data_IF_963654296754
#
_entry.id   IF_963654296754
#
_cell.length_a   1.000
_cell.length_b   1.000
_cell.length_c   1.000
_cell.angle_alpha   90.00
_cell.angle_beta   90.00
_cell.angle_gamma   90.00
#
_symmetry.space_group_name_H-M   'P 1'
#
loop_
_entity.id
_entity.type
_entity.pdbx_description
1 polymer ?
#
# COMPACT_ATOMS: atom_id res chain seq x y z
N UNK A 1 26.32 -11.47 75.21
CA UNK A 1 26.74 -10.16 74.98
C UNK A 1 27.15 -9.85 73.78
N UNK A 2 26.95 -8.77 72.62
CA UNK A 2 25.43 -8.27 72.60
C UNK A 2 25.65 -8.17 71.10
N UNK A 3 24.13 -8.01 71.10
CA UNK A 3 23.14 -7.54 69.78
C UNK A 3 23.22 -6.38 69.53
N UNK A 4 23.44 -6.13 67.79
CA UNK A 4 23.22 -4.86 67.26
C UNK A 4 22.31 -5.68 66.07
N UNK A 5 20.70 -5.18 65.63
CA UNK A 5 20.50 -5.24 64.61
C UNK A 5 20.70 -3.86 63.72
N UNK A 6 20.18 -4.51 62.07
CA UNK A 6 19.84 -3.58 61.33
C UNK A 6 19.90 -4.33 59.64
N UNK A 7 19.38 -4.64 59.00
CA UNK A 7 18.05 -3.71 58.54
C UNK A 7 17.51 -5.11 57.41
N UNK A 8 15.94 -4.80 57.11
CA UNK A 8 15.12 -5.36 56.37
C UNK A 8 14.97 -5.10 55.49
N UNK A 9 15.24 -6.09 54.22
CA UNK A 9 14.48 -6.13 52.79
C UNK A 9 13.71 -6.80 52.39
N UNK A 10 12.15 -7.21 53.06
CA UNK A 10 11.32 -8.23 52.50
C UNK A 10 10.84 -7.65 50.71
N UNK A 11 11.28 -8.67 50.18
CA UNK A 11 10.71 -8.43 48.42
C UNK A 11 8.97 -8.86 48.74
N UNK A 12 8.43 -8.08 48.36
CA UNK A 12 7.17 -7.76 48.03
C UNK A 12 7.23 -7.60 46.87
N UNK A 13 7.19 -9.18 46.00
CA UNK A 13 6.50 -9.87 44.94
C UNK A 13 5.31 -9.37 44.64
N UNK A 14 5.27 -8.22 43.56
CA UNK A 14 3.93 -7.68 42.98
C UNK A 14 3.70 -7.90 42.27
N UNK A 15 2.82 -9.33 42.28
CA UNK A 15 2.69 -10.62 40.86
C UNK A 15 1.63 -9.52 40.20
N UNK A 16 1.96 -8.73 39.04
CA UNK A 16 0.43 -8.19 38.04
C UNK A 16 0.21 -8.89 37.59
N UNK A 17 -0.88 -9.65 37.61
CA UNK A 17 -1.70 -10.54 36.74
C UNK A 17 -2.43 -9.13 36.47
N UNK A 18 -1.63 -9.59 34.81
CA UNK A 18 -2.33 -8.93 33.70
C UNK A 18 -3.56 -9.74 33.57
N UNK A 19 -4.34 -9.50 33.80
CA UNK A 19 -5.96 -9.67 33.39
C UNK A 19 -6.18 -8.93 32.16
N UNK A 20 -5.78 -9.94 31.18
CA UNK A 20 -5.88 -9.96 29.70
C UNK A 20 -7.20 -10.14 29.82
N UNK A 21 -7.90 -9.04 29.95
CA UNK A 21 -9.08 -8.91 29.34
C UNK A 21 -9.46 -9.09 27.55
N UNK A 22 -10.12 -9.83 26.95
CA UNK A 22 -10.21 -9.98 25.94
C UNK A 22 -11.17 -8.67 25.49
N UNK A 23 -10.68 -7.64 24.79
CA UNK A 23 -11.87 -6.49 24.58
C UNK A 23 -12.28 -6.90 23.25
N UNK A 24 -13.67 -7.76 24.07
CA UNK A 24 -14.72 -7.88 22.93
C UNK A 24 -14.46 -6.97 22.20
N UNK A 25 -14.42 -6.30 20.97
CA UNK A 25 -14.74 -5.13 19.72
C UNK A 25 -15.77 -5.80 20.19
N UNK A 26 -16.84 -4.85 20.67
CA UNK A 26 -17.92 -4.67 21.27
C UNK A 26 -18.67 -3.84 19.88
N UNK A 27 -19.15 -4.49 18.77
CA UNK A 27 -20.49 -3.75 17.26
C UNK A 27 -20.60 -2.38 17.65
N UNK A 28 -20.71 -1.46 17.40
CA UNK A 28 -21.67 -0.10 17.84
C UNK A 28 -22.58 -0.26 17.20
N UNK A 29 -22.74 -0.97 15.79
CA UNK A 29 -24.42 -1.54 15.09
C UNK A 29 -25.32 -1.47 15.87
N UNK A 30 -26.83 -0.98 15.73
CA UNK A 30 -27.94 -1.65 16.36
C UNK A 30 -28.18 -2.75 15.75
N UNK A 31 -27.87 -3.10 14.60
CA UNK A 31 -28.25 -4.45 14.15
C UNK A 31 -27.01 -5.50 13.83
N UNK A 32 -26.66 -6.72 14.60
CA UNK A 32 -26.04 -7.69 14.30
C UNK A 32 -26.61 -8.78 13.39
N UNK A 33 -25.92 -9.54 12.49
CA UNK A 33 -26.35 -9.88 12.13
C UNK A 33 -25.28 -11.69 11.59
N UNK A 34 -24.92 -11.93 13.11
CA UNK A 34 -24.17 -13.23 13.19
C UNK A 34 -23.89 -14.41 12.20
N UNK A 35 -23.33 -14.79 11.80
CA UNK A 35 -22.83 -15.64 10.49
C UNK A 35 -23.79 -17.15 10.92
N UNK A 36 -23.82 -17.17 11.96
CA UNK A 36 -24.48 -18.63 12.68
C UNK A 36 -26.20 -18.74 11.98
N UNK A 37 -27.06 -18.00 11.95
CA UNK A 37 -28.19 -17.37 11.34
C UNK A 37 -28.35 -18.10 10.20
N UNK A 38 -27.15 -18.05 9.44
CA UNK A 38 -27.26 -18.35 8.20
C UNK A 38 -26.92 -19.43 7.39
N UNK A 39 -26.48 -20.44 8.25
CA UNK A 39 -25.69 -21.76 8.18
C UNK A 39 -25.04 -21.93 9.02
N UNK A 40 -24.48 -23.41 8.66
CA UNK A 40 -23.83 -23.85 10.16
C UNK A 40 -21.97 -23.46 10.06
N UNK A 41 -21.60 -22.57 10.90
CA UNK A 41 -20.76 -21.95 10.82
C UNK A 41 -19.21 -22.72 11.99
N UNK A 42 -18.22 -23.50 10.96
CA UNK A 42 -17.85 -24.49 11.70
C UNK A 42 -16.41 -24.28 11.10
N UNK A 43 -15.41 -24.10 11.80
CA UNK A 43 -13.45 -23.68 11.46
C UNK A 43 -13.24 -24.92 10.05
N UNK A 44 -12.95 -24.74 9.14
CA UNK A 44 -12.76 -25.73 8.12
C UNK A 44 -13.39 -25.66 7.17
N UNK A 45 -15.35 -24.98 7.49
CA UNK A 45 -16.03 -25.55 5.83
C UNK A 45 -16.26 -24.03 5.18
N UNK A 46 -16.56 -24.13 4.03
CA UNK A 46 -17.17 -23.12 3.45
C UNK A 46 -18.28 -21.96 3.63
N UNK A 47 -17.99 -21.21 3.87
CA UNK A 47 -19.29 -20.13 4.59
C UNK A 47 -19.51 -18.79 3.18
N UNK A 48 -19.38 -19.05 1.93
CA UNK A 48 -19.33 -18.60 1.14
C UNK A 48 -20.94 -17.89 0.86
N UNK A 49 -21.71 -18.85 0.69
CA UNK A 49 -23.26 -18.44 0.79
C UNK A 49 -23.64 -18.24 2.27
N UNK A 50 -23.46 -18.45 3.34
CA UNK A 50 -23.68 -17.73 4.32
C UNK A 50 -23.18 -16.18 4.68
N UNK A 51 -22.18 -16.02 4.21
CA UNK A 51 -21.34 -14.87 4.02
C UNK A 51 -22.38 -13.79 3.35
N UNK A 52 -22.54 -14.21 1.79
CA UNK A 52 -23.44 -13.21 1.10
C UNK A 52 -24.82 -13.17 1.53
N UNK A 53 -25.44 -14.16 2.08
CA UNK A 53 -26.93 -14.13 2.89
C UNK A 53 -26.76 -12.97 3.65
N UNK A 54 -26.01 -13.11 4.82
CA UNK A 54 -25.63 -12.25 5.82
C UNK A 54 -25.42 -10.75 4.98
N UNK A 55 -24.76 -10.51 4.66
CA UNK A 55 -24.66 -9.08 3.93
C UNK A 55 -25.63 -8.60 2.81
N UNK A 56 -26.87 -9.16 2.43
CA UNK A 56 -27.74 -8.67 1.78
C UNK A 56 -28.98 -8.83 2.69
N UNK A 57 -28.76 -9.33 4.08
CA UNK A 57 -29.78 -8.68 5.25
C UNK A 57 -29.24 -7.34 5.62
N UNK A 58 -27.98 -7.61 5.97
CA UNK A 58 -26.95 -6.57 6.58
C UNK A 58 -27.25 -5.23 6.19
N UNK A 59 -26.80 -5.13 4.35
CA UNK A 59 -26.85 -4.13 3.77
C UNK A 59 -28.43 -3.41 3.51
N UNK A 60 -29.34 -4.40 3.61
CA UNK A 60 -30.82 -3.68 3.38
C UNK A 60 -31.33 -3.30 4.62
N UNK A 61 -30.75 -3.26 6.30
CA UNK A 61 -31.03 -3.17 7.18
C UNK A 61 -31.27 -1.48 7.33
N UNK A 62 -32.70 -0.91 7.64
CA UNK A 62 -32.77 0.57 7.67
C UNK A 62 -32.12 0.95 9.20
N UNK A 63 -31.38 0.38 9.61
CA UNK A 63 -30.82 0.97 11.19
C UNK A 63 -29.28 0.12 10.51
N UNK A 64 -28.06 0.64 11.39
CA UNK A 64 -26.76 0.78 11.04
C UNK A 64 -26.44 -0.87 11.69
N UNK A 65 -25.94 -1.46 10.84
CA UNK A 65 -25.90 -2.93 10.51
C UNK A 65 -24.35 -3.44 11.05
N UNK A 66 -24.11 -4.62 11.34
CA UNK A 66 -23.04 -5.49 10.97
C UNK A 66 -23.05 -6.99 11.13
N UNK A 67 -21.94 -7.51 10.22
CA UNK A 67 -21.71 -8.89 9.87
C UNK A 67 -20.62 -9.15 10.76
N UNK A 68 -21.11 -10.46 11.65
CA UNK A 68 -19.83 -10.51 12.37
C UNK A 68 -18.90 -12.18 12.24
N UNK A 69 -17.80 -12.31 11.74
CA UNK A 69 -17.33 -13.68 11.25
C UNK A 69 -16.42 -13.69 12.88
N UNK A 70 -16.34 -15.02 13.24
CA UNK A 70 -15.48 -15.54 14.79
C UNK A 70 -14.53 -15.82 14.01
N UNK A 71 -13.96 -15.91 15.46
CA UNK A 71 -12.54 -16.56 15.50
C UNK A 71 -12.90 -18.16 14.33
N UNK A 72 -11.28 -18.54 14.22
CA UNK A 72 -11.55 -19.22 12.88
C UNK A 72 -11.34 -19.82 11.54
N UNK A 73 -10.85 -20.26 10.97
CA UNK A 73 -10.37 -20.53 9.34
C UNK A 73 -11.53 -21.17 8.67
N UNK A 74 -12.33 -20.25 7.98
CA UNK A 74 -13.34 -20.25 6.85
C UNK A 74 -12.98 -20.15 5.61
N UNK A 75 -13.54 -21.33 4.55
CA UNK A 75 -12.95 -21.21 3.39
C UNK A 75 -14.07 -20.11 2.95
N UNK A 76 -13.94 -19.46 1.52
CA UNK A 76 -14.76 -18.54 0.78
C UNK A 76 -14.28 -18.53 -0.47
N UNK A 77 -15.44 -19.25 -1.40
CA UNK A 77 -14.92 -19.58 -3.22
C UNK A 77 -14.77 -17.99 -3.61
N UNK A 78 -15.45 -17.16 -3.40
CA UNK A 78 -15.88 -15.60 -3.22
C UNK A 78 -16.59 -14.79 -2.67
N UNK A 79 -16.41 -13.30 -2.64
CA UNK A 79 -17.22 -12.41 -1.98
C UNK A 79 -17.09 -11.68 -2.77
N UNK A 80 -18.82 -11.04 -3.14
CA UNK A 80 -18.77 -9.93 -3.85
C UNK A 80 -20.05 -9.12 -2.41
N UNK A 81 -19.66 -8.17 -2.08
CA UNK A 81 -20.35 -7.52 -1.14
C UNK A 81 -20.83 -5.94 -1.91
N UNK A 82 -21.89 -5.96 -2.38
CA UNK A 82 -22.34 -4.89 -3.04
C UNK A 82 -22.92 -3.94 -2.23
N UNK A 83 -23.36 -2.77 -2.76
CA UNK A 83 -24.63 -1.68 -2.15
C UNK A 83 -25.26 -0.93 -3.17
N UNK A 84 -26.14 -0.49 -3.71
CA UNK A 84 -25.98 0.32 -1.93
C UNK A 84 -26.38 0.13 -0.54
N UNK A 85 -25.83 0.25 0.49
CA UNK A 85 -26.70 0.03 1.68
C UNK A 85 -27.96 1.08 2.23
N UNK A 86 -28.46 0.73 2.70
CA UNK A 86 -29.62 1.12 3.01
C UNK A 86 -28.65 2.33 4.55
N UNK A 87 -28.27 1.88 5.35
CA UNK A 87 -27.52 2.18 6.56
C UNK A 87 -26.06 1.73 6.53
N UNK A 88 -25.19 3.00 7.55
CA UNK A 88 -23.95 2.19 7.62
C UNK A 88 -23.58 0.81 7.99
N UNK A 89 -22.85 0.24 7.42
CA UNK A 89 -22.38 -1.18 7.47
C UNK A 89 -20.92 -1.51 8.39
N UNK A 90 -20.99 -2.62 9.20
CA UNK A 90 -19.82 -2.90 9.73
C UNK A 90 -19.88 -4.34 9.23
N UNK A 91 -18.53 -4.93 8.67
CA UNK A 91 -17.64 -5.86 8.74
C UNK A 91 -16.94 -6.20 9.64
N UNK A 92 -17.07 -7.30 10.42
CA UNK A 92 -16.38 -7.48 11.54
C UNK A 92 -15.38 -9.00 11.01
N UNK A 93 -14.14 -8.94 10.88
CA UNK A 93 -13.59 -10.29 10.33
C UNK A 93 -12.68 -10.62 11.80
N UNK A 94 -13.54 -11.55 12.43
CA UNK A 94 -12.29 -11.79 13.75
C UNK A 94 -11.79 -13.51 13.50
N UNK A 95 -11.96 -13.80 12.09
CA UNK A 95 -11.40 -15.09 11.60
C UNK A 95 -10.55 -14.67 10.55
N UNK A 96 -10.22 -16.00 9.93
CA UNK A 96 -9.27 -16.48 8.58
C UNK A 96 -10.63 -16.60 7.58
N UNK A 97 -11.13 -15.69 7.04
CA UNK A 97 -10.91 -16.18 5.24
C UNK A 97 -10.09 -16.99 4.61
N UNK A 98 -10.24 -17.84 3.83
CA UNK A 98 -9.43 -18.83 3.46
C UNK A 98 -9.60 -18.61 1.67
N UNK A 99 -8.76 -18.69 0.60
CA UNK A 99 -9.12 -18.66 -0.34
C UNK A 99 -8.89 -19.63 -1.19
N UNK A 100 -9.78 -20.27 -2.29
CA UNK A 100 -9.30 -21.98 -2.78
C UNK A 100 -7.76 -21.29 -3.47
N UNK A 101 -7.01 -22.28 -3.51
CA UNK A 101 -5.80 -22.59 -4.61
C UNK A 101 -5.62 -21.77 -5.83
N UNK A 102 -6.92 -22.19 -5.99
CA UNK A 102 -7.12 -21.91 -7.54
C UNK A 102 -8.66 -20.93 -7.83
N UNK A 103 -8.34 -19.54 -7.73
CA UNK A 103 -9.44 -18.98 -8.24
C UNK A 103 -10.03 -18.55 -9.78
N UNK A 104 -11.08 -18.69 -9.73
CA UNK A 104 -11.99 -18.15 -11.88
C UNK A 104 -11.74 -16.10 -11.31
N UNK A 105 -11.22 -16.23 -12.50
CA UNK A 105 -11.47 -14.80 -12.72
C UNK A 105 -10.97 -13.56 -11.94
N UNK A 106 -10.80 -12.07 -11.65
CA UNK A 106 -9.85 -11.34 -11.72
C UNK A 106 -9.81 -10.60 -10.18
N UNK A 107 -10.40 -11.32 -9.75
CA UNK A 107 -10.58 -10.92 -7.93
C UNK A 107 -10.95 -12.15 -7.26
N UNK A 108 -10.65 -12.20 -5.65
CA UNK A 108 -11.41 -12.95 -4.54
C UNK A 108 -12.83 -12.32 -3.65
N UNK A 109 -12.35 -11.34 -2.97
CA UNK A 109 -13.22 -10.37 -2.19
C UNK A 109 -13.12 -8.92 -2.78
N UNK A 110 -14.73 -8.40 -3.42
CA UNK A 110 -14.80 -7.35 -3.50
C UNK A 110 -16.04 -6.47 -2.66
N UNK A 111 -15.73 -5.00 -2.44
CA UNK A 111 -16.67 -4.33 -1.31
C UNK A 111 -17.07 -3.45 -2.61
N UNK A 112 -18.17 -3.12 -3.07
CA UNK A 112 -18.78 -2.01 -4.32
C UNK A 112 -19.87 -1.46 -4.02
N UNK A 113 -19.90 0.13 -4.34
CA UNK A 113 -20.87 0.95 -4.24
C UNK A 113 -21.11 1.06 -2.59
N UNK A 114 -20.29 1.04 -1.97
CA UNK A 114 -20.99 1.06 -0.68
C UNK A 114 -20.72 2.36 -0.22
N UNK A 115 -21.50 3.61 0.86
CA UNK A 115 -21.13 4.52 1.56
C UNK A 115 -21.14 3.88 3.07
N UNK A 116 -20.38 4.76 3.81
CA UNK A 116 -19.99 4.41 5.46
C UNK A 116 -19.89 2.54 5.75
N UNK A 117 -18.62 1.72 5.11
CA UNK A 117 -18.76 0.52 5.68
C UNK A 117 -17.78 1.11 6.66
N UNK A 118 -17.67 -0.05 7.54
CA UNK A 118 -16.28 -0.27 8.63
C UNK A 118 -15.51 -1.37 8.30
N UNK A 119 -14.43 -1.91 7.90
CA UNK A 119 -14.04 -3.03 7.88
C UNK A 119 -13.44 -3.68 9.26
N UNK A 120 -13.44 -4.14 9.77
CA UNK A 120 -12.02 -4.16 11.43
C UNK A 120 -12.35 -5.63 11.89
N UNK A 121 -11.49 -6.02 12.73
CA UNK A 121 -11.90 -7.13 13.50
C UNK A 121 -10.34 -8.15 13.45
N UNK A 122 -9.33 -7.32 13.15
CA UNK A 122 -8.08 -8.17 13.44
C UNK A 122 -7.78 -9.27 12.73
N UNK A 123 -8.67 -10.05 11.97
CA UNK A 123 -8.89 -11.36 11.19
C UNK A 123 -8.27 -11.41 9.47
N UNK A 124 -8.09 -12.44 9.09
CA UNK A 124 -7.03 -12.31 7.97
C UNK A 124 -7.58 -13.07 6.86
N UNK A 125 -7.58 -12.10 5.71
CA UNK A 125 -7.85 -12.58 4.54
C UNK A 125 -6.37 -13.07 4.16
N UNK A 126 -6.71 -14.69 3.73
CA UNK A 126 -5.56 -15.52 3.07
C UNK A 126 -5.71 -16.00 1.72
N UNK A 127 -5.08 -15.22 0.96
CA UNK A 127 -4.80 -15.11 -0.55
C UNK A 127 -4.39 -16.52 -1.02
N UNK A 128 -3.29 -17.36 -0.16
CA UNK A 128 -2.94 -18.78 -0.49
C UNK A 128 -2.69 -18.56 -2.08
N UNK A 129 -1.59 -17.41 -1.95
CA UNK A 129 -0.75 -16.72 -3.62
C UNK A 129 0.75 -17.98 -3.85
N UNK A 130 0.97 -18.74 -3.12
CA UNK A 130 2.18 -19.96 -3.68
C UNK A 130 1.92 -20.68 -4.92
N UNK A 131 0.49 -21.07 -5.39
CA UNK A 131 0.30 -21.76 -6.37
C UNK A 131 0.35 -20.91 -7.18
N UNK A 132 -0.10 -19.78 -7.47
CA UNK A 132 -0.49 -18.79 -8.85
C UNK A 132 1.07 -17.99 -8.78
N UNK A 133 1.56 -17.71 -7.98
CA UNK A 133 2.97 -17.21 -8.65
C UNK A 133 4.00 -18.30 -9.64
N UNK A 134 3.70 -19.57 -9.15
CA UNK A 134 4.39 -20.44 -10.12
C UNK A 134 3.77 -20.24 -11.36
N UNK A 135 2.81 -19.61 -11.85
CA UNK A 135 2.25 -19.36 -13.07
C UNK A 135 2.28 -18.25 -13.97
N UNK A 136 2.81 -17.01 -13.14
CA UNK A 136 3.11 -15.77 -13.60
C UNK A 136 4.38 -15.71 -14.52
N UNK A 137 3.81 -15.13 -16.05
CA UNK A 137 4.93 -15.08 -17.30
C UNK A 137 4.62 -14.02 -17.37
N UNK A 138 4.28 -12.72 -16.95
CA UNK A 138 3.76 -11.59 -17.23
C UNK A 138 5.48 -10.60 -17.54
N UNK A 139 6.41 -11.28 -17.24
CA UNK A 139 8.21 -10.67 -17.52
C UNK A 139 8.51 -11.43 -18.94
N UNK A 140 7.45 -12.32 -19.45
CA UNK A 140 8.56 -12.81 -21.15
C UNK A 140 7.03 -12.59 -21.96
N UNK A 141 5.85 -12.14 -21.43
CA UNK A 141 4.90 -12.04 -22.72
C UNK A 141 3.79 -10.67 -22.12
N UNK A 142 3.38 -9.72 -23.40
CA UNK A 142 3.01 -8.70 -23.10
C UNK A 142 1.26 -8.96 -22.75
N UNK A 143 1.02 -10.45 -23.10
CA UNK A 143 -0.58 -10.78 -22.97
C UNK A 143 -0.66 -11.87 -21.99
N UNK A 144 0.51 -11.71 -20.93
CA UNK A 144 0.18 -12.98 -19.88
C UNK A 144 -1.19 -12.85 -19.02
N UNK A 145 -0.96 -14.05 -18.71
CA UNK A 145 -2.55 -14.10 -17.73
C UNK A 145 -2.51 -13.11 -16.01
N UNK A 146 -3.67 -12.39 -15.91
CA UNK A 146 -3.99 -11.77 -14.70
C UNK A 146 -4.21 -12.82 -13.64
N UNK A 147 -3.25 -12.79 -12.48
CA UNK A 147 -4.03 -13.62 -11.54
C UNK A 147 -4.50 -12.48 -10.53
N UNK A 148 -5.76 -12.86 -10.19
CA UNK A 148 -6.63 -12.36 -9.32
C UNK A 148 -6.25 -12.04 -8.09
N UNK A 149 -6.64 -10.58 -7.86
CA UNK A 149 -7.03 -9.54 -6.93
C UNK A 149 -7.29 -10.17 -5.46
N UNK A 150 -6.51 -10.28 -4.39
CA UNK A 150 -7.41 -10.79 -3.01
C UNK A 150 -8.47 -9.64 -2.51
N UNK A 151 -8.03 -8.29 -2.60
CA UNK A 151 -9.09 -7.82 -2.13
C UNK A 151 -9.75 -6.12 -2.90
N UNK A 152 -10.75 -5.47 -3.64
CA UNK A 152 -10.93 -4.88 -4.24
C UNK A 152 -12.18 -3.94 -3.35
N UNK A 153 -11.44 -2.54 -3.46
CA UNK A 153 -12.71 -1.68 -2.73
C UNK A 153 -13.12 -0.48 -4.38
N UNK A 154 -14.21 -0.76 -4.54
CA UNK A 154 -14.37 0.06 -6.23
C UNK A 154 -15.69 0.75 -5.21
N UNK A 155 -15.58 1.62 -5.81
CA UNK A 155 -16.76 3.17 -5.43
C UNK A 155 -17.17 2.89 -3.83
N UNK A 156 -15.93 3.08 -2.94
CA UNK A 156 -16.38 3.28 -1.67
C UNK A 156 -16.54 4.65 -1.46
N UNK A 157 -17.33 4.73 -0.45
CA UNK A 157 -17.41 6.56 -0.08
C UNK A 157 -17.26 6.62 1.64
N UNK A 158 -16.52 7.43 2.52
CA UNK A 158 -16.87 7.80 3.56
C UNK A 158 -16.51 6.62 4.48
N UNK A 159 -15.21 5.79 4.34
CA UNK A 159 -15.50 4.28 4.63
C UNK A 159 -14.16 4.25 5.49
N UNK A 160 -14.12 3.10 6.68
CA UNK A 160 -12.49 2.86 6.98
C UNK A 160 -12.56 1.39 7.09
N UNK A 161 -11.11 1.01 6.96
CA UNK A 161 -10.69 -0.54 6.65
C UNK A 161 -9.40 -0.27 7.77
N UNK A 162 -9.76 -0.79 8.76
CA UNK A 162 -8.57 -1.05 10.17
C UNK A 162 -8.47 -2.65 10.35
N UNK A 163 -7.29 -2.51 11.21
CA UNK A 163 -6.65 -3.67 12.00
C UNK A 163 -7.19 -4.83 11.26
N UNK A 164 -6.82 -5.31 10.27
CA UNK A 164 -6.76 -6.76 9.43
C UNK A 164 -5.51 -7.07 8.43
N UNK A 165 -5.44 -7.95 8.62
CA UNK A 165 -4.15 -8.82 7.74
C UNK A 165 -4.80 -8.97 6.22
N UNK A 166 -3.54 -9.08 5.47
CA UNK A 166 -3.76 -9.21 3.84
C UNK A 166 -2.77 -10.28 3.68
N UNK A 167 -2.93 -11.30 3.99
CA UNK A 167 -1.84 -12.73 3.37
C UNK A 167 -1.77 -13.57 2.34
N UNK A 168 -0.39 -13.37 1.55
CA UNK A 168 -0.15 -14.09 0.40
C UNK A 168 -0.67 -13.97 -0.71
N UNK A 169 -1.45 -13.05 -1.30
CA UNK A 169 -2.26 -12.53 -2.32
C UNK A 169 -1.95 -13.28 -3.46
N UNK A 170 -2.61 -13.46 -4.29
CA UNK A 170 -2.14 -14.41 -5.99
C UNK A 170 -1.45 -13.29 -6.65
N UNK A 171 -2.13 -11.44 -6.51
CA UNK A 171 -1.91 -10.69 -7.18
C UNK A 171 -1.14 -9.02 -6.47
N UNK A 172 -2.33 -8.49 -6.72
CA UNK A 172 -2.25 -7.53 -5.70
C UNK A 172 -2.76 -7.47 -4.55
N UNK A 173 -2.82 -6.97 -3.17
CA UNK A 173 -3.17 -7.41 -2.15
C UNK A 173 -4.68 -6.60 -2.03
N UNK A 174 -4.59 -5.09 -2.40
CA UNK A 174 -6.26 -4.55 -2.24
C UNK A 174 -5.78 -3.64 -3.36
N UNK A 175 -6.74 -3.28 -4.06
CA UNK A 175 -7.19 -2.58 -4.66
C UNK A 175 -8.44 -1.53 -4.93
N UNK A 176 -8.45 -0.13 -5.03
CA UNK A 176 -8.77 0.69 -4.72
C UNK A 176 -9.02 1.74 -5.67
N UNK A 177 -10.19 1.65 -6.38
CA UNK A 177 -10.48 2.25 -7.44
C UNK A 177 -12.37 3.06 -7.13
N UNK A 178 -11.90 4.17 -8.09
CA UNK A 178 -13.26 5.34 -7.85
C UNK A 178 -13.49 5.34 -6.08
N UNK A 179 -12.92 5.61 -5.56
CA UNK A 179 -13.14 5.59 -3.70
C UNK A 179 -13.06 7.11 -3.71
N UNK A 180 -13.99 7.72 -2.42
CA UNK A 180 -13.70 8.91 -1.98
C UNK A 180 -14.03 8.34 -0.35
N UNK A 181 -13.14 9.47 0.31
CA UNK A 181 -13.16 9.60 1.99
C UNK A 181 -12.96 8.14 2.30
N UNK A 182 -12.11 7.41 2.12
CA UNK A 182 -11.18 5.98 2.31
C UNK A 182 -10.72 6.29 3.29
N UNK A 183 -10.39 5.20 4.72
CA UNK A 183 -9.01 5.22 5.45
C UNK A 183 -8.60 4.44 5.59
N UNK A 184 -7.81 3.56 5.21
CA UNK A 184 -6.84 2.25 5.82
C UNK A 184 -6.04 2.85 7.00
N UNK A 185 -6.19 2.18 7.92
CA UNK A 185 -5.30 2.50 9.57
C UNK A 185 -4.88 0.89 9.69
N UNK A 186 -3.48 0.84 10.22
CA UNK A 186 -3.04 -0.38 11.16
C UNK A 186 -3.71 -1.46 10.23
N UNK A 187 -3.04 -1.56 9.22
CA UNK A 187 -3.58 -2.56 8.05
C UNK A 187 -2.04 -3.51 7.81
N UNK A 188 -1.99 -5.17 8.27
CA UNK A 188 -0.78 -5.67 8.02
C UNK A 188 -0.41 -6.15 6.43
N UNK A 189 0.29 -6.43 5.80
CA UNK A 189 0.16 -7.07 4.14
C UNK A 189 1.69 -7.80 4.16
N UNK A 190 1.55 -8.70 4.10
CA UNK A 190 2.68 -10.14 4.30
C UNK A 190 2.17 -10.87 2.69
N UNK A 191 3.28 -10.97 2.15
CA UNK A 191 3.88 -11.86 0.90
C UNK A 191 5.61 -11.99 1.29
N UNK A 192 6.06 -13.02 0.54
CA UNK A 192 7.37 -13.01 -0.07
C UNK A 192 7.77 -11.84 -0.87
N UNK A 193 8.96 -12.23 -0.66
CA UNK A 193 10.18 -10.51 -1.67
C UNK A 193 10.22 -11.10 -2.81
N UNK A 194 10.25 -12.53 -3.25
CA UNK A 194 10.02 -13.04 -4.12
C UNK A 194 8.71 -13.06 -5.27
N UNK A 195 7.61 -13.16 -4.94
CA UNK A 195 6.13 -12.94 -4.85
C UNK A 195 5.79 -11.78 -6.30
N UNK A 196 5.39 -12.30 -7.50
CA UNK A 196 5.21 -11.53 -8.59
C UNK A 196 4.29 -10.44 -8.45
N UNK A 197 3.98 -9.47 -8.72
CA UNK A 197 2.79 -8.12 -8.48
C UNK A 197 1.90 -8.25 -7.66
N UNK A 198 2.45 -8.60 -6.09
CA UNK A 198 1.90 -8.34 -5.12
C UNK A 198 1.69 -7.23 -4.41
N UNK A 199 1.19 -5.99 -5.10
CA UNK A 199 1.61 -4.70 -4.56
C UNK A 199 0.47 -4.83 -3.29
N UNK A 200 0.96 -3.97 -2.45
CA UNK A 200 0.41 -4.22 -1.22
C UNK A 200 -0.90 -3.19 -1.15
N UNK A 201 -1.08 -2.02 -1.57
CA UNK A 201 -2.20 -1.12 -1.71
C UNK A 201 -1.99 -0.72 -2.91
N UNK A 202 -2.59 -0.96 -4.30
CA UNK A 202 -2.66 0.03 -5.63
C UNK A 202 -4.40 0.89 -4.96
N UNK A 203 -4.20 2.22 -5.49
CA UNK A 203 -4.66 3.07 -5.34
C UNK A 203 -5.03 4.02 -7.43
N UNK A 204 -6.24 4.07 -7.74
CA UNK A 204 -5.95 5.05 -9.08
C UNK A 204 -8.00 5.05 -8.91
N UNK A 205 -8.02 6.34 -9.62
CA UNK A 205 -8.86 7.19 -9.76
C UNK A 205 -9.91 7.44 -8.37
N UNK A 206 -9.35 7.76 -7.38
CA UNK A 206 -9.44 7.55 -6.29
C UNK A 206 -9.22 8.99 -5.37
N UNK A 207 -10.20 9.35 -4.51
CA UNK A 207 -10.13 11.25 -3.81
C UNK A 207 -9.91 10.95 -2.49
N UNK A 208 -8.69 11.22 -1.89
CA UNK A 208 -9.15 11.55 -0.40
C UNK A 208 -8.73 10.34 0.35
N UNK A 209 -7.27 9.33 -0.40
CA UNK A 209 -7.38 8.65 0.88
C UNK A 209 -6.26 8.50 1.42
N UNK A 210 -6.53 7.84 2.87
CA UNK A 210 -5.82 7.87 3.84
C UNK A 210 -4.98 6.48 4.07
N UNK A 211 -4.11 6.42 4.44
CA UNK A 211 -3.39 5.26 4.42
C UNK A 211 -2.27 5.83 6.16
N UNK A 212 -2.42 4.98 7.01
CA UNK A 212 -1.66 5.05 8.62
C UNK A 212 -1.23 4.06 9.22
N UNK A 213 -0.22 3.81 9.75
CA UNK A 213 0.00 2.96 11.27
C UNK A 213 0.16 1.74 10.76
N UNK A 214 0.21 1.73 9.04
CA UNK A 214 0.07 0.06 8.35
C UNK A 214 2.44 -0.75 8.18
N UNK A 215 1.84 -1.97 8.17
CA UNK A 215 2.84 -2.73 7.66
C UNK A 215 3.15 -3.33 6.79
N UNK A 216 3.57 -3.21 5.48
CA UNK A 216 3.48 -3.79 3.95
C UNK A 216 4.97 -4.15 3.53
N UNK A 217 5.00 -5.63 3.72
CA UNK A 217 6.00 -6.47 2.82
C UNK A 217 5.37 -7.13 1.91
N UNK A 218 5.72 -7.27 1.04
CA UNK A 218 5.78 -7.97 -0.66
C UNK A 218 6.44 -8.16 -1.52
N UNK A 219 6.37 -8.63 -2.29
CA UNK A 219 7.14 -8.55 -4.15
C UNK A 219 7.08 -7.42 -4.64
N UNK A 220 6.38 -6.49 -4.99
CA UNK A 220 6.32 -5.69 -5.31
C UNK A 220 6.20 -4.31 -4.97
N UNK A 221 5.35 -2.94 -5.37
CA UNK A 221 5.18 -2.17 -4.71
C UNK A 221 4.54 -2.45 -3.43
N UNK A 222 4.76 -1.62 -2.15
CA UNK A 222 4.07 -1.60 -1.06
C UNK A 222 2.81 -0.80 -1.33
N UNK A 223 2.82 0.47 -2.00
CA UNK A 223 1.89 1.43 -2.24
C UNK A 223 2.34 1.92 -4.00
N UNK A 224 1.03 1.79 -4.39
CA UNK A 224 1.53 2.32 -5.70
C UNK A 224 -0.03 3.43 -6.21
N UNK A 225 0.31 3.76 -6.79
CA UNK A 225 -0.43 5.21 -7.37
C UNK A 225 -1.07 5.11 -9.16
N UNK A 226 -2.42 4.70 -9.18
CA UNK A 226 -2.60 4.85 -11.06
C UNK A 226 -3.42 6.58 -11.20
N UNK A 227 -3.41 6.88 -12.57
CA UNK A 227 -4.43 7.75 -13.23
C UNK A 227 -5.20 7.84 -11.71
N UNK A 228 -5.85 9.72 -12.11
CA UNK A 228 -6.73 10.23 -11.35
C UNK A 228 -6.69 9.50 -9.69
N UNK A 229 -5.89 9.66 -9.43
CA UNK A 229 -5.57 9.98 -7.77
C UNK A 229 -5.30 10.84 -7.22
N UNK A 230 -6.53 11.54 -6.52
CA UNK A 230 -6.08 12.76 -5.67
C UNK A 230 -5.95 12.89 -4.60
N UNK A 231 -5.46 13.99 -3.46
CA UNK A 231 -5.29 14.24 -2.13
C UNK A 231 -5.05 12.82 -1.23
N UNK A 232 -3.87 11.94 -1.57
CA UNK A 232 -3.48 11.00 -1.03
C UNK A 232 -2.85 11.47 0.21
N UNK A 233 -2.71 10.46 1.20
CA UNK A 233 -1.86 10.78 2.38
C UNK A 233 -1.39 9.28 2.60
N UNK A 234 -0.45 9.24 2.73
CA UNK A 234 0.32 7.75 3.44
C UNK A 234 1.16 8.25 4.59
N UNK A 235 1.02 8.03 5.85
CA UNK A 235 1.56 8.43 7.17
C UNK A 235 2.13 7.45 7.58
N UNK A 236 3.08 7.55 9.00
CA UNK A 236 3.86 6.30 9.63
C UNK A 236 3.23 4.99 9.12
N UNK A 237 3.90 4.63 7.79
CA UNK A 237 3.91 3.18 7.26
C UNK A 237 5.11 2.78 6.96
N UNK A 238 5.67 1.28 7.61
CA UNK A 238 6.97 0.41 6.92
C UNK A 238 6.61 -0.62 6.20
N UNK A 239 7.53 -0.04 5.20
CA UNK A 239 7.50 -0.72 4.03
C UNK A 239 8.51 -1.85 3.42
N UNK A 240 8.82 -2.82 3.25
CA UNK A 240 9.52 -3.65 3.15
C UNK A 240 9.87 -5.38 3.74
N UNK A 241 10.11 -5.88 2.62
CA UNK A 241 10.63 -6.09 1.28
C UNK A 241 9.78 -5.21 0.29
N UNK A 242 10.06 -5.15 -0.74
CA UNK A 242 9.58 -5.00 -2.16
C UNK A 242 9.97 -3.84 -2.95
N UNK A 243 9.28 -2.99 -3.70
CA UNK A 243 9.40 -2.42 -4.76
C UNK A 243 9.31 -0.34 -3.94
N UNK A 244 8.88 -0.09 -2.63
CA UNK A 244 8.78 0.73 -2.81
C UNK A 244 7.30 1.49 -2.63
N UNK A 245 7.28 3.22 -2.25
CA UNK A 245 5.95 3.62 -2.61
C UNK A 245 6.05 4.24 -3.94
N UNK A 246 5.22 4.40 -4.69
CA UNK A 246 5.07 4.08 -6.40
C UNK A 246 4.11 5.39 -6.95
N UNK A 247 4.92 6.79 -7.49
CA UNK A 247 3.44 6.84 -8.41
C UNK A 247 3.59 6.69 -9.76
N UNK A 248 2.79 6.23 -10.48
CA UNK A 248 2.48 5.71 -11.45
C UNK A 248 2.18 4.18 -11.56
N UNK A 249 2.62 3.13 -12.80
CA UNK A 249 3.72 4.17 -13.91
C UNK A 249 2.29 4.68 -14.61
N UNK A 250 2.22 6.50 -14.89
CA UNK A 250 1.32 7.01 -15.73
C UNK A 250 1.53 7.27 -17.41
N UNK A 251 1.08 7.48 -18.03
CA UNK A 251 1.31 7.73 -19.35
C UNK A 251 1.28 6.55 -20.30
N UNK A 252 0.63 5.19 -19.96
CA UNK A 252 0.60 4.04 -20.49
C UNK A 252 -0.65 4.28 -21.40
N UNK A 253 -1.96 4.94 -21.12
CA UNK A 253 -3.40 4.94 -21.78
C UNK A 253 -3.65 6.46 -21.85
N UNK A 254 -4.30 6.55 -23.07
CA UNK A 254 -4.82 7.95 -23.93
C UNK A 254 -5.88 8.81 -22.49
N UNK A 255 -6.45 7.84 -21.98
CA UNK A 255 -7.67 8.43 -20.93
C UNK A 255 -7.58 8.56 -19.32
N UNK A 256 -5.99 8.87 -19.24
CA UNK A 256 -5.48 9.09 -17.88
C UNK A 256 -5.48 10.26 -16.94
N UNK A 257 -6.69 10.30 -15.83
CA UNK A 257 -6.32 11.17 -14.87
C UNK A 257 -5.56 11.84 -14.26
N UNK A 258 -5.06 13.44 -14.29
CA UNK A 258 -4.46 13.93 -13.23
C UNK A 258 -3.78 12.92 -12.07
N UNK A 259 -2.89 12.78 -11.60
CA UNK A 259 -2.56 12.67 -10.04
C UNK A 259 -2.04 13.99 -9.21
N UNK A 260 -2.36 14.05 -8.37
CA UNK A 260 -2.82 15.38 -7.76
C UNK A 260 -2.96 15.67 -6.15
N UNK A 261 -1.58 16.14 -5.33
CA UNK A 261 -1.50 15.95 -3.90
C UNK A 261 -1.52 14.98 -3.12
N UNK A 262 -0.25 14.25 -3.10
CA UNK A 262 0.44 13.61 -2.37
C UNK A 262 1.23 13.71 -1.51
N UNK A 263 0.76 13.21 -0.46
CA UNK A 263 2.26 13.17 0.82
C UNK A 263 2.32 11.94 1.30
N UNK A 264 3.80 11.60 1.60
CA UNK A 264 4.44 10.82 2.19
C UNK A 264 4.90 10.78 3.33
N UNK A 265 4.26 10.63 4.86
CA UNK A 265 5.54 11.34 5.39
C UNK A 265 5.97 10.27 6.61
N UNK A 266 6.42 10.46 7.42
CA UNK A 266 7.14 10.00 8.77
C UNK A 266 7.01 8.12 7.92
N UNK A 267 7.46 7.82 6.94
CA UNK A 267 8.05 6.43 6.57
C UNK A 267 9.00 5.65 6.67
N UNK A 268 9.24 4.85 7.09
CA UNK A 268 10.06 3.81 7.09
C UNK A 268 10.03 2.53 5.84
N UNK A 269 11.38 2.27 5.19
CA UNK A 269 11.28 2.08 3.92
C UNK A 269 12.71 0.82 3.77
N UNK A 270 12.80 -0.23 3.79
CA UNK A 270 13.19 -1.19 4.36
C UNK A 270 13.59 -2.41 3.54
N UNK A 271 14.88 -2.71 3.17
CA UNK A 271 15.36 -3.48 1.68
C UNK A 271 14.21 -3.52 0.64
N UNK A 272 14.02 -2.77 -0.05
CA UNK A 272 13.43 -2.46 -0.75
C UNK A 272 14.38 -1.96 -2.23
N UNK A 273 13.63 -2.55 -3.38
CA UNK A 273 14.54 -2.11 -4.69
C UNK A 273 14.02 -0.42 -5.02
N UNK A 274 13.49 0.62 -4.70
CA UNK A 274 12.98 1.71 -4.69
C UNK A 274 12.76 2.22 -3.28
N UNK A 275 12.99 3.42 -2.50
CA UNK A 275 12.26 4.14 -1.71
C UNK A 275 10.85 4.73 -1.93
N UNK A 276 11.02 6.40 -2.50
CA UNK A 276 10.04 6.99 -3.12
C UNK A 276 10.51 7.17 -4.64
N UNK A 277 9.64 6.72 -5.97
CA UNK A 277 9.37 6.43 -6.80
C UNK A 277 8.36 7.72 -7.54
N UNK A 278 8.38 7.91 -8.29
CA UNK A 278 7.58 8.34 -9.49
C UNK A 278 7.82 7.94 -10.86
N UNK A 279 7.00 7.12 -11.87
CA UNK A 279 7.31 6.38 -12.65
C UNK A 279 6.20 7.16 -14.02
N UNK A 280 6.75 7.18 -15.24
CA UNK A 280 5.92 7.70 -16.25
C UNK A 280 6.64 7.17 -17.63
N UNK A 281 5.57 6.55 -18.50
CA UNK A 281 6.30 6.05 -19.86
C UNK A 281 6.85 6.98 -20.64
N UNK A 282 7.89 6.89 -21.46
CA UNK A 282 8.26 7.21 -22.91
C UNK A 282 7.15 7.11 -23.60
N UNK A 283 7.02 7.58 -24.44
CA UNK A 283 6.27 7.42 -25.49
C UNK A 283 5.20 7.46 -25.26
N UNK A 284 4.69 8.42 -24.44
CA UNK A 284 3.06 8.19 -23.65
C UNK A 284 2.15 8.26 -24.84
N UNK A 285 1.05 7.64 -24.73
CA UNK A 285 -0.14 7.20 -25.38
C UNK A 285 -0.72 9.06 -25.47
N UNK A 286 -0.97 9.76 -24.14
CA UNK A 286 -1.73 11.37 -24.26
C UNK A 286 -0.97 12.33 -23.34
N UNK A 287 -1.17 12.99 -23.04
CA UNK A 287 -0.03 14.43 -22.58
C UNK A 287 -1.29 14.10 -21.19
N UNK A 288 -0.34 13.75 -19.90
CA UNK A 288 -0.71 14.13 -18.70
C UNK A 288 -0.17 15.08 -17.53
N UNK A 289 -0.50 15.05 -16.12
CA UNK A 289 -0.07 15.32 -15.22
C UNK A 289 0.02 14.83 -14.60
N UNK A 290 1.39 14.79 -13.21
CA UNK A 290 1.45 14.22 -12.01
C UNK A 290 2.18 16.08 -10.90
N UNK A 291 1.60 16.33 -10.33
CA UNK A 291 2.02 17.46 -9.49
C UNK A 291 1.31 17.57 -7.94
N UNK A 292 2.32 18.61 -6.95
CA UNK A 292 1.75 18.56 -5.71
C UNK A 292 1.92 17.41 -5.02
N UNK A 293 2.92 17.06 -4.84
CA UNK A 293 4.16 15.69 -4.64
C UNK A 293 4.68 15.70 -3.16
N UNK A 294 4.68 15.55 -2.11
CA UNK A 294 5.89 15.46 -1.10
C UNK A 294 6.19 14.10 -0.46
N UNK A 295 7.50 14.00 -0.27
CA UNK A 295 7.69 13.00 0.25
C UNK A 295 8.78 13.12 1.53
N UNK A 296 8.03 12.91 2.52
CA UNK A 296 8.59 14.29 4.00
C UNK A 296 8.87 12.74 5.10
N UNK A 297 10.09 13.63 5.62
CA UNK A 297 10.47 12.55 6.85
C UNK A 297 10.58 11.38 7.11
N UNK A 298 11.23 10.42 5.72
CA UNK A 298 11.22 9.33 5.16
C UNK A 298 12.52 8.39 5.99
N UNK A 299 12.76 7.69 6.49
CA UNK A 299 13.40 6.51 7.55
C UNK A 299 13.76 5.74 6.16
N UNK A 300 15.40 5.27 5.35
CA UNK A 300 15.70 4.22 4.66
C UNK A 300 16.57 3.68 5.05
N UNK A 301 16.25 2.06 5.04
CA UNK A 301 17.38 0.91 5.82
C UNK A 301 17.74 0.44 4.18
N UNK A 302 18.76 0.42 3.86
CA UNK A 302 19.15 -1.08 3.38
C UNK A 302 18.58 -0.89 1.74
N UNK A 303 18.01 0.36 1.21
CA UNK A 303 17.30 0.82 0.01
C UNK A 303 17.89 0.92 -1.20
N UNK A 304 17.88 0.22 -2.41
CA UNK A 304 18.75 0.01 -3.70
C UNK A 304 18.60 1.27 -4.24
N UNK A 305 17.38 2.05 -4.44
CA UNK A 305 17.38 3.76 -5.08
C UNK A 305 16.37 4.09 -4.36
N UNK A 306 16.95 5.03 -2.90
CA UNK A 306 15.87 5.78 -2.54
C UNK A 306 15.10 7.00 -3.20
N UNK A 307 16.01 7.55 -3.77
CA UNK A 307 14.58 9.03 -4.16
C UNK A 307 14.35 8.81 -5.97
N UNK A 308 13.67 8.57 -6.13
CA UNK A 308 13.44 7.94 -7.69
C UNK A 308 12.42 8.70 -8.58
N UNK A 309 13.16 9.67 -9.73
CA UNK A 309 12.28 10.00 -10.95
C UNK A 309 12.44 9.69 -11.90
N UNK A 310 11.48 8.79 -13.19
CA UNK A 310 11.93 7.82 -13.71
C UNK A 310 11.00 8.25 -15.06
N UNK A 311 10.78 9.11 -15.26
CA UNK A 311 10.83 9.49 -17.03
C UNK A 311 10.83 8.73 -18.28
N UNK A 312 11.62 7.75 -17.95
CA UNK A 312 11.89 6.31 -18.86
C UNK A 312 11.90 5.47 -18.83
N UNK A 313 10.96 5.26 -17.66
CA UNK A 313 10.28 4.48 -17.09
C UNK A 313 9.46 2.67 -18.05
N UNK A 314 10.74 1.59 -18.29
CA UNK A 314 10.33 1.32 -19.48
C UNK A 314 10.38 -0.89 -19.17
N UNK A 315 9.45 -0.92 -18.36
CA UNK A 315 9.57 -2.53 -17.77
C UNK A 315 9.49 -3.48 -18.77
N UNK A 316 10.60 -4.38 -19.19
CA UNK A 316 11.34 -5.58 -20.09
C UNK A 316 11.43 -5.38 -20.68
N UNK A 317 11.88 -4.06 -21.06
CA UNK A 317 12.20 -2.91 -22.39
C UNK A 317 11.29 -2.97 -23.46
N UNK A 318 10.11 -2.92 -22.99
CA UNK A 318 8.98 -2.77 -23.95
C UNK A 318 8.21 -1.77 -24.58
N UNK A 319 9.55 -0.55 -24.76
CA UNK A 319 8.70 0.63 -24.71
C UNK A 319 9.76 1.29 -26.24
N UNK A 320 9.30 2.41 -26.37
CA UNK A 320 9.96 3.44 -27.39
C UNK A 320 10.76 4.58 -25.97
N UNK A 321 12.28 4.45 -26.05
CA UNK A 321 12.54 5.71 -25.22
C UNK A 321 12.67 6.57 -26.30
N UNK A 322 12.95 6.46 -27.44
CA UNK A 322 13.37 7.55 -28.47
C UNK A 322 12.29 8.74 -28.43
N UNK A 323 11.33 8.49 -27.86
CA UNK A 323 10.17 9.59 -27.90
C UNK A 323 10.34 9.44 -26.27
N UNK A 324 10.05 10.87 -25.95
CA UNK A 324 9.88 11.60 -23.96
C UNK A 324 8.82 11.06 -23.76
N UNK A 325 8.53 10.99 -22.70
CA UNK A 325 7.39 11.46 -22.12
C UNK A 325 6.50 12.75 -22.39
N UNK A 326 5.09 12.03 -22.10
CA UNK A 326 4.19 13.35 -22.01
C UNK A 326 3.83 13.91 -20.88
N UNK A 327 4.38 13.01 -19.99
CA UNK A 327 3.61 13.72 -18.25
C UNK A 327 4.49 14.77 -17.81
N UNK A 328 3.63 16.00 -17.43
CA UNK A 328 3.99 16.91 -17.00
C UNK A 328 4.63 16.03 -15.32
N UNK A 329 5.86 16.48 -14.97
CA UNK A 329 6.09 16.46 -13.10
C UNK A 329 5.99 17.86 -12.99
N UNK A 330 5.86 18.40 -11.85
CA UNK A 330 5.51 19.58 -11.42
C UNK A 330 5.42 19.54 -9.70
N UNK A 331 6.21 20.54 -9.26
CA UNK A 331 5.95 20.45 -7.95
C UNK A 331 6.10 19.57 -6.62
N UNK A 332 7.40 19.24 -6.89
CA UNK A 332 7.44 17.59 -6.32
C UNK A 332 8.32 18.24 -5.17
N UNK A 333 8.16 17.48 -3.81
CA UNK A 333 9.28 17.84 -2.27
C UNK A 333 9.61 16.31 -2.09
N UNK A 334 10.99 16.66 -2.38
CA UNK A 334 11.39 15.30 -1.15
C UNK A 334 12.81 16.04 0.03
N UNK A 335 11.91 16.00 0.79
CA UNK A 335 12.63 16.54 2.47
C UNK A 335 12.57 15.60 3.83
N UNK A 336 13.78 15.89 4.30
CA UNK A 336 14.04 14.84 5.30
C UNK A 336 14.37 13.35 5.29
N UNK A 337 15.05 12.76 4.39
CA UNK A 337 14.94 11.86 3.55
C UNK A 337 16.35 11.34 4.43
N UNK A 338 16.69 10.43 5.40
CA UNK A 338 17.80 9.47 6.05
C UNK A 338 18.07 8.44 5.65
N UNK A 339 18.93 7.52 6.19
CA UNK A 339 19.28 6.12 6.20
C UNK A 339 20.41 5.64 5.46
N UNK A 340 20.18 4.56 5.18
CA UNK A 340 21.12 3.73 4.45
C UNK A 340 20.73 3.16 3.06
N UNK A 341 21.63 3.01 1.64
CA UNK A 341 21.35 2.82 0.87
C UNK A 341 21.39 1.62 0.02
N UNK A 342 21.43 0.15 -0.58
CA UNK A 342 21.99 -0.79 -0.86
C UNK A 342 23.18 -0.50 -1.67
N UNK A 343 22.68 0.55 -3.11
CA UNK A 343 23.60 0.56 -4.23
C UNK A 343 24.11 2.24 -3.62
N UNK A 344 25.23 2.63 -4.82
CA UNK A 344 25.43 3.45 -4.68
C UNK A 344 24.71 5.18 -5.37
N UNK A 345 23.51 4.86 -6.21
CA UNK A 345 23.08 6.24 -6.55
C UNK A 345 22.23 6.16 -5.70
N UNK A 346 21.76 7.17 -5.08
CA UNK A 346 20.91 7.46 -3.29
C UNK A 346 19.44 8.27 -4.53
N UNK A 347 20.60 9.38 -5.61
CA UNK A 347 18.89 10.20 -5.89
C UNK A 347 19.22 10.14 -7.25
N UNK A 348 18.27 9.58 -8.12
CA UNK A 348 17.79 9.87 -9.45
C UNK A 348 16.89 10.92 -10.38
N UNK A 349 16.91 11.51 -10.79
CA UNK A 349 15.79 12.77 -10.96
C UNK A 349 15.75 12.58 -12.41
N UNK A 350 15.68 11.42 -13.45
CA UNK A 350 15.16 11.17 -15.20
C UNK A 350 13.92 11.86 -15.44
N UNK A 351 13.85 13.63 -16.21
CA UNK A 351 12.90 14.30 -16.59
C UNK A 351 12.91 13.95 -18.09
N UNK A 352 11.75 14.06 -18.51
CA UNK A 352 11.52 14.03 -19.86
C UNK A 352 12.28 15.75 -20.80
N UNK A 353 12.65 15.38 -21.94
CA UNK A 353 13.30 16.07 -22.57
C UNK A 353 12.44 16.82 -23.44
N UNK A 354 10.85 16.55 -23.51
CA UNK A 354 10.35 17.51 -23.91
C UNK A 354 9.20 18.33 -22.61
N UNK A 355 9.40 17.60 -21.36
CA UNK A 355 8.56 18.41 -20.49
C UNK A 355 9.16 17.71 -19.05
N UNK A 356 10.52 19.12 -19.32
CA UNK A 356 11.53 18.75 -17.93
C UNK A 356 10.70 19.06 -16.95
N UNK A 357 10.82 18.80 -15.51
CA UNK A 357 10.50 18.44 -14.79
C UNK A 357 10.55 19.96 -13.71
N UNK A 358 9.41 20.51 -13.01
CA UNK A 358 9.12 22.10 -12.60
C UNK A 358 9.33 21.78 -11.15
N UNK A 359 9.53 22.84 -10.42
CA UNK A 359 9.49 23.16 -8.98
C UNK A 359 10.03 21.64 -8.31
N UNK A 360 10.71 21.29 -8.62
CA UNK A 360 11.50 20.11 -7.96
C UNK A 360 12.37 20.62 -6.66
N UNK A 361 11.76 20.26 -5.61
CA UNK A 361 12.74 21.01 -3.83
C UNK A 361 13.37 19.34 -3.52
N UNK A 362 14.74 19.83 -3.24
CA UNK A 362 15.31 18.71 -2.92
C UNK A 362 16.19 18.91 -1.85
N UNK A 363 15.53 18.51 -0.34
CA UNK A 363 16.51 19.37 0.70
C UNK A 363 16.85 18.15 2.35
N UNK A 364 17.46 18.79 3.02
CA UNK A 364 17.89 17.93 4.31
C UNK A 364 17.83 15.75 3.98
N UNK A 365 18.65 16.10 2.75
CA UNK A 365 18.94 14.18 2.55
C UNK A 365 20.19 13.76 3.50
N UNK A 366 20.36 12.81 4.08
CA UNK A 366 21.32 12.13 5.03
C UNK A 366 21.49 10.56 4.19
N UNK A 367 21.78 10.48 3.16
CA UNK A 367 21.84 8.75 2.79
C UNK A 367 23.51 8.42 2.76
N UNK A 368 23.62 7.10 3.45
CA UNK A 368 25.35 6.41 3.42
C UNK A 368 24.63 5.35 2.25
N UNK A 369 25.89 4.78 1.96
CA UNK A 369 26.64 4.08 1.36
C UNK A 369 27.48 3.21 1.09
N UNK A 370 27.56 2.39 2.16
CA UNK A 370 29.23 1.77 2.77
C UNK A 370 29.44 0.39 1.85
N UNK A 371 28.99 0.07 0.69
CA UNK A 371 29.26 -1.11 0.06
C UNK A 371 30.06 -0.28 -1.15
N UNK A 372 31.07 -1.52 -1.55
CA UNK A 372 32.09 -1.47 -2.41
C UNK A 372 32.12 -0.67 -3.94
N UNK A 373 31.25 -0.63 -4.52
CA UNK A 373 30.97 -0.46 -5.42
C UNK A 373 31.36 1.09 -5.98
N UNK A 374 31.66 1.82 -5.18
CA UNK A 374 32.47 3.34 -4.84
C UNK A 374 31.64 3.94 -4.30
N UNK A 375 31.74 5.41 -4.50
CA UNK A 375 31.35 6.60 -3.94
C UNK A 375 29.47 6.79 -3.87
N UNK A 376 28.70 7.24 -3.01
CA UNK A 376 27.48 7.88 -2.99
C UNK A 376 27.40 8.61 -3.65
N UNK A 377 26.18 8.66 -5.01
CA UNK A 377 25.87 9.63 -5.90
C UNK A 377 24.34 9.87 -5.82
N UNK A 378 24.71 11.17 -7.05
CA UNK A 378 23.26 11.60 -7.51
C UNK A 378 22.98 12.03 -8.61
N UNK A 379 22.16 11.83 -9.53
CA UNK A 379 22.17 11.62 -11.31
C UNK A 379 20.28 12.83 -11.65
N UNK A 380 21.05 13.64 -12.22
CA UNK A 380 19.63 14.12 -12.76
C UNK A 380 20.13 14.81 -14.42
N UNK A 381 18.55 14.90 -14.91
CA UNK A 381 18.60 14.79 -16.35
C UNK A 381 16.72 15.27 -16.29
N UNK A 382 17.05 16.85 -17.50
CA UNK A 382 16.48 17.65 -17.42
C UNK A 382 15.32 18.58 -16.35
N UNK A 383 16.60 18.36 -15.21
CA UNK A 383 15.66 18.99 -13.86
C UNK A 383 16.30 20.08 -13.52
N UNK A 384 16.09 21.06 -13.05
CA UNK A 384 16.66 22.18 -12.05
C UNK A 384 16.31 21.93 -10.32
N UNK A 385 17.09 20.90 -9.77
CA UNK A 385 15.98 20.67 -8.26
C UNK A 385 16.66 21.80 -7.74
N UNK A 386 15.53 22.87 -6.69
CA UNK A 386 15.95 23.42 -5.68
C UNK A 386 16.47 23.12 -4.67
N UNK A 387 17.95 23.51 -4.29
CA UNK A 387 18.17 22.50 -3.12
C UNK A 387 18.57 23.02 -2.16
N UNK A 388 18.32 22.76 -0.73
CA UNK A 388 18.57 23.27 0.67
C UNK A 388 18.81 22.39 1.54
N UNK A 389 19.47 22.59 2.81
CA UNK A 389 19.74 22.38 3.70
C UNK A 389 21.04 20.75 3.39
N UNK A 390 20.50 19.84 4.16
CA UNK A 390 22.14 18.63 4.28
C UNK A 390 21.90 18.29 3.17
N UNK A 391 23.11 17.86 2.18
CA UNK A 391 23.33 16.97 0.70
C UNK A 391 24.76 16.15 1.39
N UNK A 392 24.08 14.97 1.25
CA UNK A 392 24.67 13.57 1.37
C UNK A 392 23.87 11.91 0.76
N UNK A 393 24.03 11.96 -0.26
CA UNK A 393 26.03 12.66 -1.17
C UNK A 393 25.12 14.34 -1.80
N UNK A 394 25.71 14.92 -2.22
CA UNK A 394 25.42 16.07 -2.77
C UNK A 394 24.36 15.98 -4.06
N UNK A 395 23.77 16.84 -4.04
CA UNK A 395 22.83 16.47 -4.96
C UNK A 395 22.97 17.31 -6.45
N UNK A 396 22.82 16.31 -7.54
CA UNK A 396 22.83 16.72 -8.90
C UNK A 396 22.40 18.13 -8.97
N UNK A 397 23.14 19.13 -9.43
CA UNK A 397 22.98 20.50 -9.80
C UNK A 397 23.13 20.77 -11.41
N UNK A 398 22.71 19.59 -12.35
CA UNK A 398 22.85 19.53 -13.61
C UNK A 398 21.86 20.49 -14.30
N UNK A 399 22.65 21.68 -14.73
CA UNK A 399 22.27 22.06 -16.30
C UNK A 399 22.23 21.16 -17.61
N UNK A 400 21.70 20.13 -17.59
CA UNK A 400 21.95 19.04 -18.87
C UNK A 400 20.77 19.38 -19.75
N UNK A 401 21.21 19.98 -21.15
CA UNK A 401 20.89 20.23 -22.23
C UNK A 401 21.94 18.97 -23.12
N UNK A 402 21.73 18.10 -23.44
CA UNK A 402 22.42 16.76 -24.29
C UNK A 402 21.97 17.11 -26.19
N UNK A 403 23.41 17.38 -26.58
CA UNK A 403 22.76 18.30 -28.11
C UNK A 403 21.89 17.62 -28.89
#
# INVERSE_FOLDING_TARGET
MSTIQSSFLNATILMLLLLAFPVDAQSSAEVVFPLKRYGNIVPGTDITKALANAWKDACTSNRSSAIVIPGGIFKVKEGIFKGPCNSPIDFQLGGTLQAPKSLQGDNWITFEHIDRLTLSGEGVFDGQGKAAWKKNDCHKRINCAQLPISLRFNFITNSIVKRITSLDSKNFHINVLGCNNLTFSNINITAPENSPNTDGIHIGRSNRIAITMSKIATGDDCISLGDGSKQINITNVTCGPGHGISIGSLGRYTNEEPVEGVIVKNCTIINTTNGVRIKTWPASAASGTATNMQFLDIIMVNVSNPILIDQEYCPWNQCNRKIPSKIKISKVSFKNIRGSCATPVAIKLICSRHLPCDEVKVGDIDLTYNGIKGPITSQCTNVRPIISGKQNPKICSSPYVVP
#
